data_IF_598963858567
#
_entry.id   IF_598963858567
#
_cell.length_a   1.000
_cell.length_b   1.000
_cell.length_c   1.000
_cell.angle_alpha   90.00
_cell.angle_beta   90.00
_cell.angle_gamma   90.00
#
_symmetry.space_group_name_H-M   'P 1'
#
loop_
_entity.id
_entity.type
_entity.pdbx_description
1 polymer ?
#
# COMPACT_ATOMS: atom_id res chain seq x y z
N UNK A 1 5.04 3.86 23.54
CA UNK A 1 5.90 5.05 22.97
C UNK A 1 5.04 4.84 21.34
N UNK A 2 3.78 5.10 20.55
CA UNK A 2 3.22 4.86 19.71
C UNK A 2 3.99 5.60 18.53
N UNK A 3 4.97 5.93 18.46
CA UNK A 3 5.73 6.45 17.39
C UNK A 3 7.28 5.70 16.82
N UNK A 4 7.53 5.24 15.67
CA UNK A 4 9.02 4.57 15.90
C UNK A 4 9.28 5.07 14.44
N UNK A 5 10.66 4.56 14.11
CA UNK A 5 11.55 5.44 13.24
C UNK A 5 11.56 6.32 12.52
N UNK A 6 11.43 6.79 11.95
CA UNK A 6 11.55 8.22 11.51
C UNK A 6 10.58 9.48 11.81
N UNK A 7 9.19 9.26 12.29
CA UNK A 7 8.24 9.57 12.85
C UNK A 7 8.72 9.96 14.07
N UNK A 8 9.11 9.03 14.90
CA UNK A 8 9.91 9.43 16.06
C UNK A 8 11.18 10.12 16.13
N UNK A 9 11.72 10.15 15.12
CA UNK A 9 13.42 10.93 14.66
C UNK A 9 12.41 12.54 14.79
N UNK A 10 11.50 12.56 13.85
CA UNK A 10 10.97 13.76 13.61
C UNK A 10 10.58 14.92 14.59
N UNK A 11 9.98 14.25 15.64
CA UNK A 11 9.49 14.97 17.37
C UNK A 11 10.35 14.41 18.17
N UNK A 12 11.17 13.81 18.25
CA UNK A 12 11.97 13.40 19.16
C UNK A 12 12.58 14.82 19.85
N UNK A 13 13.23 15.68 19.41
CA UNK A 13 13.50 16.96 20.39
C UNK A 13 11.86 18.07 20.79
N UNK A 14 10.75 17.69 20.32
CA UNK A 14 9.98 18.59 20.86
C UNK A 14 9.03 17.62 21.74
N UNK A 15 9.51 16.56 22.56
CA UNK A 15 8.97 15.90 23.30
C UNK A 15 9.43 16.34 25.11
N UNK A 16 9.91 17.62 25.15
CA UNK A 16 9.63 17.40 26.09
C UNK A 16 8.96 19.00 27.53
N UNK A 17 7.84 19.23 26.13
CA UNK A 17 6.93 20.58 26.30
C UNK A 17 5.71 20.01 25.90
N UNK A 18 4.33 20.04 27.09
CA UNK A 18 3.04 19.98 26.66
C UNK A 18 2.82 21.07 25.43
N UNK A 19 3.38 22.13 25.02
CA UNK A 19 3.24 23.10 24.18
C UNK A 19 3.57 22.47 22.73
N UNK A 20 4.57 21.66 23.33
CA UNK A 20 5.11 21.39 21.54
C UNK A 20 4.13 20.40 21.04
N UNK A 21 3.46 19.63 21.92
CA UNK A 21 2.29 18.43 21.60
C UNK A 21 1.76 18.77 19.66
N UNK A 22 0.67 20.07 19.64
CA UNK A 22 0.73 20.32 18.95
C UNK A 22 1.15 20.69 17.66
N UNK A 23 2.66 21.31 17.85
CA UNK A 23 3.69 21.30 16.84
C UNK A 23 4.10 19.56 16.34
N UNK A 24 3.98 18.79 17.18
CA UNK A 24 5.13 17.79 17.02
C UNK A 24 3.88 16.74 16.03
N UNK A 25 2.09 17.09 16.40
CA UNK A 25 0.72 16.25 15.45
C UNK A 25 1.04 17.14 13.93
N UNK A 26 1.60 18.57 13.69
CA UNK A 26 1.66 19.42 12.80
C UNK A 26 2.83 18.65 12.10
N UNK A 27 3.76 18.58 12.44
CA UNK A 27 5.04 17.90 11.90
C UNK A 27 4.81 16.43 11.09
N UNK A 28 3.72 15.74 12.27
CA UNK A 28 3.05 14.40 11.76
C UNK A 28 2.84 14.31 10.53
N UNK A 29 1.86 14.98 10.75
CA UNK A 29 0.74 15.39 9.62
C UNK A 29 1.06 15.89 8.10
N UNK A 30 2.26 16.85 8.10
CA UNK A 30 3.12 17.52 7.71
C UNK A 30 3.45 16.51 6.40
N UNK A 31 4.60 15.68 7.21
CA UNK A 31 5.54 14.95 6.55
C UNK A 31 5.06 13.80 6.29
N UNK A 32 4.21 13.12 6.64
CA UNK A 32 3.53 11.61 7.02
C UNK A 32 2.30 11.44 6.84
N UNK A 33 1.10 12.42 7.14
CA UNK A 33 -0.32 12.86 6.13
C UNK A 33 -0.67 13.32 5.21
N UNK A 34 0.06 13.36 4.72
CA UNK A 34 -0.18 13.76 2.93
C UNK A 34 -0.78 12.72 2.43
N UNK A 35 -1.93 12.53 1.28
CA UNK A 35 -2.43 12.06 0.71
C UNK A 35 -1.53 10.78 -0.40
N UNK A 36 -0.77 11.86 -0.50
CA UNK A 36 0.41 10.94 -1.80
C UNK A 36 1.30 10.05 -1.46
N UNK A 37 1.90 10.85 0.06
CA UNK A 37 2.80 9.69 0.97
C UNK A 37 1.87 8.90 1.55
N UNK A 38 0.62 8.60 2.11
CA UNK A 38 0.26 7.52 2.67
C UNK A 38 -0.28 6.60 1.20
N UNK A 39 -0.89 6.78 -0.02
CA UNK A 39 -0.83 6.36 -1.31
C UNK A 39 0.35 5.46 -1.64
N UNK A 40 1.47 6.11 -1.93
CA UNK A 40 3.15 5.51 -1.71
C UNK A 40 3.53 4.42 -0.93
N UNK A 41 3.15 5.10 -0.01
CA UNK A 41 3.62 3.89 1.14
C UNK A 41 2.74 2.67 1.31
N UNK A 42 1.83 2.71 0.72
CA UNK A 42 0.93 1.78 0.66
C UNK A 42 0.68 0.86 -0.53
N UNK A 43 1.22 1.38 -1.77
CA UNK A 43 1.73 0.87 -3.19
C UNK A 43 2.93 -0.17 -2.59
N UNK A 44 3.67 0.98 -2.15
CA UNK A 44 4.64 0.17 -1.81
C UNK A 44 5.68 -0.66 -0.83
N UNK A 45 4.13 -0.98 -0.31
CA UNK A 45 4.31 -2.39 0.64
C UNK A 45 3.31 -3.72 -0.66
N UNK A 46 3.20 -3.29 -0.71
CA UNK A 46 2.42 -4.23 -2.01
C UNK A 46 2.86 -4.64 -2.89
N UNK A 47 4.07 -3.38 -3.14
CA UNK A 47 5.13 -3.66 -4.82
C UNK A 47 6.75 -4.28 -4.34
N UNK A 48 7.09 -3.86 -2.82
CA UNK A 48 8.41 -3.90 -2.20
C UNK A 48 8.46 -4.86 -1.50
N UNK A 49 7.13 -6.49 -1.30
CA UNK A 49 7.15 -6.95 -0.51
C UNK A 49 7.93 -8.83 -1.61
N UNK A 50 7.96 -9.19 -0.76
CA UNK A 50 8.63 -10.97 -1.21
C UNK A 50 8.27 -11.73 -2.62
N UNK A 51 8.30 -12.22 -3.07
CA UNK A 51 7.43 -12.90 -3.32
C UNK A 51 6.82 -14.33 -2.97
N UNK A 52 5.85 -14.86 -3.82
CA UNK A 52 4.88 -15.57 -2.77
C UNK A 52 5.08 -17.20 -3.17
N UNK A 53 5.97 -18.00 -2.43
CA UNK A 53 6.28 -19.21 -2.79
C UNK A 53 4.66 -20.07 -3.11
N UNK A 54 4.81 -21.01 -4.12
CA UNK A 54 3.74 -21.78 -4.27
C UNK A 54 2.86 -22.19 -3.26
N UNK A 55 3.20 -22.67 -2.17
CA UNK A 55 3.19 -23.55 -0.98
C UNK A 55 2.77 -22.62 0.53
N UNK A 56 3.12 -21.13 -0.27
CA UNK A 56 3.00 -20.04 1.41
C UNK A 56 0.94 -19.80 1.06
N UNK A 57 0.45 -20.28 1.92
CA UNK A 57 -0.90 -19.92 1.75
C UNK A 57 -1.47 -18.77 2.81
N UNK A 58 0.30 -18.66 4.12
CA UNK A 58 -0.11 -17.60 4.86
C UNK A 58 0.11 -16.04 4.26
N UNK A 59 1.50 -16.41 3.29
CA UNK A 59 1.73 -15.38 2.58
C UNK A 59 0.93 -14.26 1.75
N UNK A 60 -0.06 -15.78 1.29
CA UNK A 60 -1.03 -15.53 0.13
C UNK A 60 -2.09 -14.62 0.72
N UNK A 61 -2.58 -14.76 1.60
CA UNK A 61 -3.81 -14.36 2.67
C UNK A 61 -3.29 -13.11 3.18
N UNK A 62 -2.50 -12.98 3.42
CA UNK A 62 -1.72 -11.37 4.03
C UNK A 62 -2.06 -10.73 2.94
N UNK A 63 -1.16 -10.96 1.59
CA UNK A 63 -1.20 -10.36 0.64
C UNK A 63 -3.02 -9.50 0.52
N UNK A 64 -4.17 -10.74 -0.29
CA UNK A 64 -5.10 -10.51 0.13
C UNK A 64 -5.73 -9.27 1.21
N UNK A 65 -5.34 -9.43 2.22
CA UNK A 65 -5.93 -8.66 3.20
C UNK A 65 -5.31 -6.99 3.13
N UNK A 66 -3.74 -6.72 3.04
CA UNK A 66 -2.97 -5.80 2.54
C UNK A 66 -3.41 -5.19 1.47
N UNK A 67 -3.87 -5.65 0.19
CA UNK A 67 -4.37 -5.51 -0.91
C UNK A 67 -5.75 -4.53 -0.33
N UNK A 68 -6.64 -5.46 -0.20
CA UNK A 68 -8.33 -5.01 1.10
C UNK A 68 -7.73 -3.76 1.54
N UNK A 69 -6.76 -3.74 2.59
CA UNK A 69 -6.65 -2.23 3.28
C UNK A 69 -6.39 -0.98 2.14
N UNK A 70 -5.01 -1.59 1.28
CA UNK A 70 -4.54 -0.69 0.35
C UNK A 70 -5.66 0.17 -0.70
N UNK A 71 -6.68 -0.60 -1.04
CA UNK A 71 -7.96 -0.30 -2.00
C UNK A 71 -8.86 0.53 -0.96
N UNK A 72 -8.89 0.26 0.42
CA UNK A 72 -10.16 0.85 1.09
C UNK A 72 -9.32 2.26 1.67
N UNK A 73 -8.27 2.19 2.05
CA UNK A 73 -7.33 3.91 2.29
C UNK A 73 -7.40 4.78 0.90
N UNK A 74 -7.12 4.01 0.11
CA UNK A 74 -7.04 4.92 -1.01
C UNK A 74 -8.27 5.70 -1.37
N UNK A 75 -9.42 4.06 -1.75
CA UNK A 75 -11.18 5.20 -2.01
C UNK A 75 -10.96 6.41 -0.96
N UNK A 76 -10.78 6.27 0.26
CA UNK A 76 -10.68 7.35 1.75
C UNK A 76 -9.78 8.46 1.65
N UNK A 77 -8.60 8.72 0.82
CA UNK A 77 -7.89 9.92 0.07
C UNK A 77 -8.47 9.84 -1.15
N UNK A 78 -9.29 9.54 -2.21
CA UNK A 78 -9.56 9.93 -3.70
C UNK A 78 -8.13 9.86 -4.36
N UNK A 79 -7.08 8.63 -3.99
CA UNK A 79 -5.73 8.35 -4.55
C UNK A 79 -6.55 6.78 -5.42
N UNK A 80 -7.41 6.15 -5.60
CA UNK A 80 -7.57 4.70 -6.27
C UNK A 80 -6.73 4.87 -7.77
N UNK A 81 -6.31 5.84 -8.03
CA UNK A 81 -5.82 5.74 -9.89
C UNK A 81 -4.61 5.41 -9.47
N UNK A 82 -3.78 5.77 -8.64
CA UNK A 82 -2.38 5.24 -7.87
C UNK A 82 -2.19 3.90 -8.35
N UNK A 83 -2.97 2.74 -7.61
CA UNK A 83 -3.14 1.38 -7.30
C UNK A 83 -3.36 1.05 -8.50
N UNK A 84 -4.34 1.21 -9.65
CA UNK A 84 -4.74 1.17 -10.56
C UNK A 84 -3.71 1.27 -11.94
N UNK A 85 -2.84 2.10 -11.49
CA UNK A 85 -1.67 2.00 -12.28
C UNK A 85 -1.36 0.87 -12.94
N UNK A 86 -0.94 0.60 -13.99
CA UNK A 86 -1.12 -0.53 -14.45
C UNK A 86 0.78 -1.07 -14.15
N UNK A 87 1.85 -0.41 -13.89
CA UNK A 87 3.10 -0.72 -13.55
C UNK A 87 2.83 -1.18 -12.19
N UNK A 88 2.09 -0.82 -11.09
CA UNK A 88 1.63 -1.07 -9.33
C UNK A 88 0.86 -2.87 -9.86
N UNK A 89 -0.08 -2.71 -10.70
CA UNK A 89 -0.54 -3.65 -10.59
C UNK A 89 0.27 -4.65 -11.41
N UNK A 90 0.93 -4.53 -12.39
CA UNK A 90 1.84 -5.78 -13.13
C UNK A 90 2.69 -5.80 -12.12
N UNK A 91 3.22 -5.14 -11.05
CA UNK A 91 4.55 -5.44 -10.41
C UNK A 91 3.79 -6.48 -8.99
N UNK A 92 2.73 -6.03 -8.34
CA UNK A 92 2.01 -6.81 -7.31
C UNK A 92 1.29 -8.60 -7.99
N UNK A 93 1.33 -8.06 -9.22
CA UNK A 93 1.20 -9.45 -9.83
C UNK A 93 2.50 -10.66 -10.32
N UNK A 94 3.23 -9.79 -10.95
CA UNK A 94 4.35 -10.86 -10.61
C UNK A 94 5.19 -11.60 -9.42
N UNK A 95 4.35 -11.14 -7.91
CA UNK A 95 5.04 -11.54 -6.66
C UNK A 95 3.97 -13.06 -6.43
N UNK A 96 2.51 -13.00 -7.27
CA UNK A 96 1.75 -14.30 -7.15
C UNK A 96 2.91 -15.71 -7.46
N UNK A 97 2.45 -16.35 -7.16
CA UNK A 97 2.67 -18.34 -7.61
C UNK A 97 2.17 -17.98 -9.18
N UNK A 98 3.23 -18.89 -9.91
CA UNK A 98 2.66 -18.83 -11.87
C UNK A 98 1.40 -19.36 -11.88
N UNK A 99 0.90 -20.31 -11.20
CA UNK A 99 -0.38 -21.17 -11.72
C UNK A 99 -1.60 -19.51 -11.43
N UNK A 100 -1.34 -18.84 -10.13
CA UNK A 100 -2.12 -18.26 -9.88
C UNK A 100 -1.77 -16.57 -11.25
N UNK A 101 -0.87 -16.12 -11.42
CA UNK A 101 -0.65 -15.29 -12.78
C UNK A 101 -1.25 -15.84 -13.48
N UNK A 102 -1.08 -17.26 -14.49
CA UNK A 102 -2.13 -17.30 -15.36
C UNK A 102 -3.11 -17.59 -15.32
N UNK A 103 -3.70 -17.85 -13.70
CA UNK A 103 -5.22 -17.35 -13.75
C UNK A 103 -5.37 -16.02 -14.13
N UNK A 104 -4.74 -15.63 -13.58
CA UNK A 104 -4.70 -13.97 -13.61
C UNK A 104 -5.25 -13.43 -14.87
N UNK A 105 -4.04 -14.28 -15.91
CA UNK A 105 -3.77 -13.37 -17.27
C UNK A 105 -5.23 -13.93 -18.25
N UNK A 106 -5.68 -15.24 -17.72
CA UNK A 106 -7.06 -15.81 -18.21
C UNK A 106 -8.18 -14.82 -18.26
N UNK A 107 -8.27 -14.35 -16.63
CA UNK A 107 -9.35 -13.50 -16.24
C UNK A 107 -9.12 -12.13 -17.15
N UNK A 108 -8.19 -11.36 -16.85
CA UNK A 108 -7.54 -10.36 -17.31
C UNK A 108 -8.03 -9.89 -18.89
N UNK A 109 -7.67 -11.57 -19.98
CA UNK A 109 -8.22 -11.50 -21.22
C UNK A 109 -9.34 -11.61 -21.30
N UNK A 110 -10.17 -12.33 -20.40
CA UNK A 110 -12.01 -12.58 -20.48
C UNK A 110 -12.15 -11.01 -20.58
N UNK A 111 -11.76 -10.12 -19.25
CA UNK A 111 -12.30 -8.83 -19.34
C UNK A 111 -12.25 -8.13 -20.53
N UNK A 112 -10.86 -7.92 -20.95
CA UNK A 112 -10.29 -6.94 -21.87
C UNK A 112 -11.40 -7.54 -23.45
N UNK A 113 -11.70 -9.22 -23.41
CA UNK A 113 -12.60 -9.18 -24.68
C UNK A 113 -14.57 -8.53 -24.01
N UNK A 114 -14.64 -8.28 -23.04
CA UNK A 114 -15.56 -8.01 -22.98
C UNK A 114 -15.64 -6.18 -22.79
N UNK A 115 -14.45 -5.62 -22.61
CA UNK A 115 -14.66 -3.94 -22.98
C UNK A 115 -14.59 -3.09 -21.72
N UNK A 116 -14.51 -4.16 -20.64
CA UNK A 116 -14.21 -3.55 -19.07
C UNK A 116 -13.04 -3.44 -18.51
N UNK A 117 -12.39 -2.08 -18.53
CA UNK A 117 -11.43 -1.87 -18.26
C UNK A 117 -11.36 -2.06 -16.51
N UNK A 118 -9.97 -3.52 -15.99
CA UNK A 118 -10.22 -3.51 -15.14
C UNK A 118 -9.93 -2.78 -13.69
#
# INVERSE_FOLDING_TARGET
MHLAGNAKRAVGGLGSQGKMYATALKTLKEQFGQPSVIARAYINKLVDASEIQNNDRQALQQLSFDFANCVATLKQINHVADVNATDNLRNIIKRLPDHMIDQWKAVASDLREKGETP
#
